data_IF_202834537190
#
_entry.id   IF_202834537190
#
_cell.length_a   1.000
_cell.length_b   1.000
_cell.length_c   1.000
_cell.angle_alpha   90.00
_cell.angle_beta   90.00
_cell.angle_gamma   90.00
#
_symmetry.space_group_name_H-M   'P 1'
#
loop_
_entity.id
_entity.type
_entity.pdbx_description
1 polymer ?
#
# COMPACT_ATOMS: atom_id res chain seq x y z
N UNK A 1 -46.62 -75.71 3.36
CA UNK A 1 -46.66 -74.18 3.02
C UNK A 1 -45.16 -73.40 2.55
N UNK A 2 -44.88 -72.87 1.30
CA UNK A 2 -43.84 -71.93 1.21
C UNK A 2 -43.87 -70.97 2.10
N UNK A 3 -42.52 -69.97 2.68
CA UNK A 3 -41.98 -69.45 2.05
C UNK A 3 -39.74 -69.65 2.16
N UNK A 4 -39.46 -69.21 1.91
CA UNK A 4 -37.40 -68.88 1.90
C UNK A 4 -37.42 -67.49 1.16
N UNK A 5 -36.36 -66.62 1.89
CA UNK A 5 -35.68 -66.13 0.95
C UNK A 5 -34.48 -66.02 2.40
N UNK A 6 -33.33 -66.40 1.76
CA UNK A 6 -32.27 -66.10 0.93
C UNK A 6 -31.67 -64.83 2.02
N UNK A 7 -30.25 -64.94 3.00
CA UNK A 7 -29.38 -63.73 2.96
C UNK A 7 -28.04 -64.40 2.54
N UNK A 8 -28.01 -63.36 1.00
CA UNK A 8 -26.82 -63.50 0.61
C UNK A 8 -25.62 -62.57 0.31
N UNK A 9 -24.26 -63.24 0.65
CA UNK A 9 -22.79 -62.35 0.90
C UNK A 9 -23.37 -60.94 0.30
N UNK A 10 -21.97 -59.96 1.45
CA UNK A 10 -21.23 -59.20 0.93
C UNK A 10 -20.30 -59.47 0.08
N UNK A 11 -20.44 -59.12 -0.89
CA UNK A 11 -19.21 -59.22 -1.73
C UNK A 11 -18.39 -57.83 -1.40
N UNK A 12 -16.92 -58.17 -1.19
CA UNK A 12 -16.32 -57.28 -1.09
C UNK A 12 -15.63 -56.86 -2.65
N UNK A 13 -15.94 -55.24 -3.16
CA UNK A 13 -15.12 -54.94 -4.42
C UNK A 13 -14.53 -54.25 -3.66
N UNK A 14 -13.17 -54.61 -3.86
CA UNK A 14 -11.96 -53.24 -3.71
C UNK A 14 -12.12 -52.29 -5.05
N UNK A 15 -12.97 -51.42 -4.69
CA UNK A 15 -12.79 -50.58 -5.94
C UNK A 15 -11.35 -49.63 -5.37
N UNK A 16 -10.38 -49.51 -6.38
CA UNK A 16 -9.26 -48.71 -6.08
C UNK A 16 -9.22 -47.15 -7.01
N UNK A 17 -9.23 -46.34 -5.48
CA UNK A 17 -9.81 -45.29 -5.98
C UNK A 17 -8.53 -44.40 -6.68
N UNK A 18 -8.32 -44.62 -8.05
CA UNK A 18 -7.57 -43.69 -8.37
C UNK A 18 -7.66 -42.59 -7.71
N UNK A 19 -6.10 -42.09 -7.52
CA UNK A 19 -6.01 -40.85 -6.89
C UNK A 19 -5.76 -40.33 -8.44
N UNK A 20 -6.87 -39.48 -8.08
CA UNK A 20 -6.68 -38.37 -9.46
C UNK A 20 -6.21 -37.00 -9.03
N UNK A 21 -4.58 -37.82 -9.59
CA UNK A 21 -3.93 -35.83 -9.58
C UNK A 21 -4.47 -35.34 -9.87
N UNK A 22 -5.21 -33.91 -8.85
CA UNK A 22 -5.39 -33.01 -9.77
C UNK A 22 -3.87 -32.61 -9.51
N UNK A 23 -3.42 -32.45 -10.97
CA UNK A 23 -2.67 -31.02 -12.13
C UNK A 23 -3.09 -29.95 -11.01
N UNK A 24 -2.22 -29.81 -9.89
CA UNK A 24 -2.38 -28.26 -9.39
C UNK A 24 -1.95 -27.32 -10.83
N UNK A 25 -2.68 -26.95 -11.78
CA UNK A 25 -2.88 -25.80 -12.57
C UNK A 25 -2.74 -24.90 -11.82
N UNK A 26 -1.45 -24.11 -11.78
CA UNK A 26 -0.79 -22.91 -11.75
C UNK A 26 -2.20 -22.23 -10.88
N UNK A 27 -2.36 -21.96 -9.73
CA UNK A 27 -2.80 -20.65 -9.34
C UNK A 27 -2.40 -19.54 -9.39
N UNK A 28 -2.53 -19.06 -11.02
CA UNK A 28 -2.20 -17.55 -11.20
C UNK A 28 -2.07 -16.73 -10.06
N UNK A 29 -0.78 -16.25 -9.63
CA UNK A 29 -1.25 -15.21 -8.68
C UNK A 29 -1.61 -14.12 -8.84
N UNK A 30 -2.42 -14.23 -8.51
CA UNK A 30 -4.28 -13.05 -8.72
C UNK A 30 -4.11 -12.51 -7.33
N UNK A 31 -3.88 -11.26 -7.20
CA UNK A 31 -4.09 -10.46 -5.72
C UNK A 31 -6.02 -9.94 -5.25
N UNK A 32 -5.96 -10.50 -4.25
CA UNK A 32 -7.05 -10.10 -3.12
C UNK A 32 -7.88 -8.53 -3.55
N UNK A 33 -8.81 -7.82 -4.26
CA UNK A 33 -8.98 -6.71 -4.26
C UNK A 33 -10.08 -6.35 -3.24
N UNK A 34 -10.38 -5.15 -3.32
CA UNK A 34 -11.80 -4.68 -2.53
C UNK A 34 -12.24 -3.85 -3.54
N UNK A 35 -13.40 -4.21 -3.91
CA UNK A 35 -14.16 -3.87 -4.72
C UNK A 35 -14.78 -2.68 -4.47
N UNK A 36 -15.25 -1.41 -4.72
CA UNK A 36 -15.88 -0.18 -4.77
C UNK A 36 -17.00 -0.42 -5.64
N UNK A 37 -18.19 -0.45 -5.32
CA UNK A 37 -19.56 -0.01 -5.82
C UNK A 37 -19.60 1.00 -6.74
N UNK A 38 -20.39 1.26 -7.48
CA UNK A 38 -20.97 2.71 -7.95
C UNK A 38 -21.50 3.57 -6.83
N UNK A 39 -21.23 4.75 -6.56
CA UNK A 39 -22.01 5.51 -5.81
C UNK A 39 -21.38 5.70 -4.46
N UNK A 40 -20.19 4.45 -3.79
CA UNK A 40 -19.41 4.42 -2.81
C UNK A 40 -19.33 5.62 -2.72
N UNK A 41 -18.92 6.35 -1.22
CA UNK A 41 -18.74 7.31 -0.91
C UNK A 41 -17.19 7.53 -0.63
N UNK A 42 -16.81 8.45 -0.42
CA UNK A 42 -15.31 8.60 -0.03
C UNK A 42 -15.38 10.38 0.32
N UNK A 43 -14.53 10.46 0.96
CA UNK A 43 -14.41 11.72 1.94
C UNK A 43 -12.66 12.17 2.10
N UNK A 44 -11.96 13.30 2.48
CA UNK A 44 -11.12 14.05 2.73
C UNK A 44 -11.22 15.57 3.36
N UNK A 45 -10.22 15.19 3.90
CA UNK A 45 -10.21 17.22 4.28
C UNK A 45 -8.54 17.29 3.05
N UNK A 46 -9.42 18.50 2.72
CA UNK A 46 -8.36 19.23 2.28
C UNK A 46 -8.17 21.08 2.35
N UNK A 47 -7.64 21.53 2.05
CA UNK A 47 -7.17 23.29 1.65
C UNK A 47 -7.88 23.61 0.38
N UNK A 48 -7.74 23.54 -0.71
CA UNK A 48 -8.42 23.31 -1.96
C UNK A 48 -9.91 22.83 -2.07
N UNK A 49 -10.18 23.71 -3.34
CA UNK A 49 -11.31 22.64 -3.74
C UNK A 49 -12.13 21.33 -4.19
N UNK A 50 -12.33 20.81 -3.80
CA UNK A 50 -12.59 19.21 -3.98
C UNK A 50 -12.89 18.96 -5.68
N UNK A 51 -13.00 19.97 -6.40
CA UNK A 51 -13.49 19.81 -7.60
C UNK A 51 -12.43 19.96 -8.20
N UNK A 52 -11.81 21.07 -8.17
CA UNK A 52 -10.53 21.30 -8.90
C UNK A 52 -9.35 20.25 -8.48
N UNK A 53 -9.30 19.30 -7.14
CA UNK A 53 -8.75 18.07 -7.49
C UNK A 53 -8.65 17.51 -8.80
N UNK A 54 -9.92 17.00 -8.96
CA UNK A 54 -10.27 16.10 -10.22
C UNK A 54 -9.61 16.88 -11.89
N UNK A 55 -9.87 18.09 -11.99
CA UNK A 55 -9.33 18.95 -12.91
C UNK A 55 -7.67 18.60 -13.23
N UNK A 56 -6.93 19.35 -12.29
CA UNK A 56 -5.94 19.18 -11.50
C UNK A 56 -5.07 17.89 -12.37
N UNK A 57 -5.56 17.49 -11.90
CA UNK A 57 -5.21 15.48 -12.29
C UNK A 57 -5.19 14.91 -13.57
N UNK A 58 -6.52 15.78 -14.05
CA UNK A 58 -6.60 15.29 -15.26
C UNK A 58 -5.86 15.55 -16.34
N UNK A 59 -5.93 17.37 -16.05
CA UNK A 59 -5.13 18.03 -16.82
C UNK A 59 -3.52 17.92 -16.81
N UNK A 60 -2.73 17.48 -15.43
CA UNK A 60 -1.75 16.88 -15.25
C UNK A 60 -1.27 15.47 -16.32
N UNK A 61 -2.01 14.55 -16.52
CA UNK A 61 -2.05 13.32 -17.46
C UNK A 61 -2.68 13.85 -18.50
N UNK A 62 -3.23 14.33 -19.45
CA UNK A 62 -2.98 14.96 -20.52
C UNK A 62 -1.55 15.64 -20.72
N UNK A 63 -1.50 16.33 -20.46
CA UNK A 63 -0.17 17.29 -20.69
C UNK A 63 1.29 16.23 -20.53
N UNK A 64 1.06 15.05 -20.21
CA UNK A 64 2.17 14.02 -19.99
C UNK A 64 1.81 12.77 -21.05
N UNK A 65 0.65 12.50 -20.87
CA UNK A 65 0.66 11.06 -21.49
C UNK A 65 0.64 10.13 -20.41
N UNK A 66 1.02 10.21 -19.26
CA UNK A 66 1.31 9.09 -18.05
C UNK A 66 0.14 9.12 -17.40
N UNK A 67 -0.19 7.74 -16.67
CA UNK A 67 -1.57 7.47 -15.99
C UNK A 67 -0.60 7.76 -14.48
N UNK A 68 0.75 7.03 -14.40
CA UNK A 68 1.07 7.09 -13.41
C UNK A 68 2.44 8.00 -12.62
N UNK A 69 1.50 8.98 -12.63
CA UNK A 69 2.59 10.08 -12.05
C UNK A 69 2.68 10.33 -10.57
N UNK A 70 3.95 10.39 -9.92
CA UNK A 70 3.96 11.13 -8.83
C UNK A 70 2.66 11.73 -7.82
N UNK A 71 2.76 12.86 -8.93
CA UNK A 71 1.35 13.71 -8.62
C UNK A 71 0.61 13.46 -8.54
N UNK A 72 -0.12 12.44 -9.60
CA UNK A 72 -1.63 11.83 -9.72
C UNK A 72 -2.08 11.40 -8.69
N UNK A 73 -1.92 10.68 -7.50
CA UNK A 73 -2.18 9.81 -6.63
C UNK A 73 -2.63 10.72 -5.50
N UNK A 74 -4.06 10.05 -5.33
CA UNK A 74 -4.40 10.63 -3.70
C UNK A 74 -5.20 10.09 -3.03
N UNK A 75 -5.26 10.07 -1.40
CA UNK A 75 -5.77 9.88 -0.18
C UNK A 75 -7.04 10.30 -0.39
N UNK A 76 -8.10 9.31 0.51
CA UNK A 76 -9.30 9.42 0.87
C UNK A 76 -9.70 8.57 1.98
N UNK A 77 -10.52 9.00 2.95
CA UNK A 77 -11.12 7.54 4.22
C UNK A 77 -12.38 7.98 4.41
N UNK A 78 -13.20 6.88 5.62
CA UNK A 78 -14.48 7.54 5.74
C UNK A 78 -14.60 8.91 6.25
N UNK A 79 -15.58 9.16 6.22
CA UNK A 79 -15.69 10.61 6.84
C UNK A 79 -15.48 10.67 7.93
N UNK A 80 -14.86 9.68 9.23
CA UNK A 80 -14.23 9.79 10.69
C UNK A 80 -12.75 9.95 10.31
N UNK A 81 -12.43 9.63 9.87
CA UNK A 81 -10.80 9.77 8.98
C UNK A 81 -10.68 11.30 8.50
N UNK A 82 -11.57 11.75 7.68
CA UNK A 82 -11.66 12.82 6.73
C UNK A 82 -11.56 13.68 8.08
N UNK A 83 -12.66 13.59 9.10
CA UNK A 83 -12.84 14.74 10.09
C UNK A 83 -11.38 14.81 10.83
N UNK A 84 -11.01 13.85 11.25
CA UNK A 84 -9.77 13.30 12.34
C UNK A 84 -8.61 14.35 11.58
N UNK A 85 -8.99 14.54 9.89
CA UNK A 85 -7.40 15.72 9.70
C UNK A 85 -8.10 16.80 9.38
N UNK A 86 -8.94 16.87 9.51
CA UNK A 86 -9.39 18.68 9.69
C UNK A 86 -8.99 19.43 10.23
N UNK A 87 -8.78 20.94 10.05
CA UNK A 87 -8.04 21.63 10.41
C UNK A 87 -8.67 23.09 10.45
N UNK A 88 -8.72 23.87 10.87
CA UNK A 88 -9.57 25.94 10.35
C UNK A 88 -9.15 25.88 9.35
N UNK A 89 -8.04 25.87 8.29
CA UNK A 89 -7.66 26.14 7.41
C UNK A 89 -8.14 25.18 6.19
N UNK A 90 -9.11 24.21 6.29
CA UNK A 90 -9.63 22.79 5.66
C UNK A 90 -11.20 22.59 5.34
N UNK A 91 -11.89 21.90 4.60
CA UNK A 91 -13.10 21.76 4.44
C UNK A 91 -13.10 20.13 3.95
N UNK A 92 -14.02 19.92 4.80
CA UNK A 92 -14.66 17.93 4.04
C UNK A 92 -15.19 18.50 3.00
N UNK A 93 -15.08 17.29 1.68
CA UNK A 93 -15.27 17.41 0.92
C UNK A 93 -16.11 15.94 0.44
N UNK A 94 -16.84 15.55 -0.33
CA UNK A 94 -17.26 14.22 -0.48
C UNK A 94 -16.83 14.05 -1.78
N UNK A 95 -17.02 12.92 -2.64
CA UNK A 95 -16.85 12.13 -3.55
C UNK A 95 -17.14 10.66 -4.18
N UNK A 96 -17.64 10.34 -5.21
CA UNK A 96 -18.60 9.01 -5.15
C UNK A 96 -17.67 8.41 -6.36
N UNK A 97 -17.94 6.63 -6.35
CA UNK A 97 -17.26 6.12 -7.40
C UNK A 97 -18.09 6.59 -8.36
N UNK A 98 -17.87 6.55 -9.57
CA UNK A 98 -18.55 6.54 -10.51
C UNK A 98 -18.55 5.92 -11.51
N UNK A 99 -17.18 4.61 -11.42
CA UNK A 99 -17.31 3.25 -12.23
C UNK A 99 -16.95 2.33 -11.28
N UNK A 100 -17.43 0.88 -11.46
CA UNK A 100 -17.25 -0.27 -10.45
C UNK A 100 -15.15 -0.14 -10.44
N UNK A 101 -14.39 0.19 -9.34
CA UNK A 101 -13.46 0.31 -8.96
C UNK A 101 -12.79 -0.79 -8.07
N UNK A 102 -11.81 -1.35 -8.40
CA UNK A 102 -10.96 -2.09 -7.67
C UNK A 102 -9.70 -1.87 -7.13
N UNK A 103 -9.60 -2.08 -5.81
CA UNK A 103 -8.16 -1.18 -4.84
C UNK A 103 -7.65 -2.78 -4.35
N UNK A 104 -6.47 -2.73 -4.30
CA UNK A 104 -5.23 -3.40 -4.03
C UNK A 104 -5.74 -3.91 -2.31
N UNK A 105 -5.34 -4.74 -2.33
CA UNK A 105 -5.79 -4.76 -0.06
C UNK A 105 -4.38 -4.55 -0.07
N UNK A 106 -4.05 -4.10 1.26
CA UNK A 106 -2.66 -4.32 1.94
C UNK A 106 -3.17 -5.39 2.89
N UNK A 107 -2.40 -6.97 2.76
CA UNK A 107 -2.54 -8.00 3.89
C UNK A 107 -1.33 -9.24 3.51
N UNK A 108 -1.28 -10.00 4.32
CA UNK A 108 -1.15 -10.98 4.28
C UNK A 108 -1.10 -12.00 2.53
N UNK A 109 -1.93 -12.18 2.40
CA UNK A 109 -2.12 -13.00 1.31
C UNK A 109 -1.89 -12.59 0.28
N UNK A 110 -1.77 -10.86 -0.25
CA UNK A 110 -0.86 -10.56 -1.57
C UNK A 110 0.64 -10.10 -1.22
N UNK A 111 1.19 -10.55 -0.49
CA UNK A 111 2.65 -10.05 0.15
C UNK A 111 3.21 -10.95 -1.22
N UNK A 112 3.09 -12.22 -1.46
CA UNK A 112 3.50 -12.79 -2.63
C UNK A 112 3.35 -12.36 -4.15
N UNK A 113 2.28 -11.66 -4.06
CA UNK A 113 2.16 -11.11 -5.46
C UNK A 113 2.64 -9.98 -5.92
N UNK A 114 2.88 -8.58 -4.82
CA UNK A 114 3.60 -7.52 -4.52
C UNK A 114 5.25 -8.16 -4.84
N UNK A 115 5.73 -9.12 -4.37
CA UNK A 115 7.12 -9.69 -4.61
C UNK A 115 7.48 -9.93 -5.80
N UNK A 116 6.36 -10.98 -6.35
CA UNK A 116 6.28 -11.59 -8.00
C UNK A 116 6.36 -10.03 -9.03
N UNK A 117 5.68 -9.50 -8.82
CA UNK A 117 5.45 -8.09 -10.06
C UNK A 117 6.62 -7.66 -9.91
N UNK A 118 7.50 -6.80 -8.45
CA UNK A 118 8.37 -5.97 -8.55
C UNK A 118 9.49 -6.69 -8.57
N UNK A 119 9.75 -7.91 -8.80
CA UNK A 119 10.96 -8.64 -8.61
C UNK A 119 11.32 -9.19 -10.29
N UNK A 120 9.72 -9.60 -11.05
CA UNK A 120 10.18 -9.77 -12.67
C UNK A 120 9.61 -8.63 -13.64
N UNK A 121 9.51 -7.36 -12.91
CA UNK A 121 9.21 -6.27 -13.78
C UNK A 121 10.40 -6.29 -14.59
N UNK A 122 10.48 -5.50 -15.81
CA UNK A 122 11.32 -5.24 -16.65
C UNK A 122 11.27 -3.74 -16.74
N UNK A 123 10.35 -2.93 -16.04
CA UNK A 123 10.17 -1.38 -15.75
C UNK A 123 11.47 -1.11 -15.06
N UNK A 124 11.53 -0.05 -15.65
CA UNK A 124 12.49 0.61 -14.47
C UNK A 124 12.23 1.82 -13.58
N UNK A 125 12.06 1.26 -12.05
CA UNK A 125 11.19 1.53 -11.33
C UNK A 125 12.06 2.79 -10.44
N UNK A 126 11.43 3.85 -10.12
CA UNK A 126 12.20 5.03 -9.31
C UNK A 126 12.15 4.56 -7.74
N UNK A 127 13.29 5.09 -7.22
CA UNK A 127 13.44 4.56 -5.92
C UNK A 127 13.15 6.30 -4.59
N UNK A 128 12.87 6.35 -3.79
CA UNK A 128 12.59 7.69 -3.16
C UNK A 128 14.25 8.16 -2.78
N UNK A 129 14.77 6.87 -2.28
CA UNK A 129 16.63 7.63 -2.05
C UNK A 129 17.42 6.99 -3.26
N UNK A 130 17.50 7.84 -3.72
CA UNK A 130 18.74 8.02 -4.62
C UNK A 130 20.03 8.30 -4.34
N UNK A 131 21.06 6.97 -4.50
CA UNK A 131 22.39 7.09 -3.74
C UNK A 131 23.94 6.68 -5.03
N UNK A 132 23.15 6.12 -5.95
CA UNK A 132 23.83 5.37 -7.04
C UNK A 132 25.31 6.10 -6.93
N UNK A 133 25.35 7.54 -6.75
CA UNK A 133 26.66 8.15 -7.44
C UNK A 133 27.23 8.48 -6.11
N UNK A 134 26.74 8.21 -4.90
CA UNK A 134 27.50 8.14 -3.45
C UNK A 134 27.74 6.56 -3.34
N UNK A 135 26.47 5.24 -3.35
CA UNK A 135 26.99 3.86 -3.01
C UNK A 135 28.15 3.74 -2.13
N UNK A 136 29.28 4.09 -2.86
CA UNK A 136 30.81 3.69 -2.43
C UNK A 136 31.25 4.53 -1.17
N UNK A 137 30.36 5.55 -1.30
CA UNK A 137 31.14 6.32 -0.14
C UNK A 137 30.30 6.14 1.53
N UNK A 138 29.23 5.58 1.24
CA UNK A 138 28.37 5.10 2.20
C UNK A 138 29.17 4.11 2.81
N UNK A 139 29.55 4.72 4.45
CA UNK A 139 30.24 3.87 5.13
C UNK A 139 29.12 3.56 6.66
N UNK A 140 28.21 2.51 5.90
CA UNK A 140 26.63 2.17 6.54
C UNK A 140 26.04 0.62 6.19
N UNK A 141 26.55 -0.36 6.83
CA UNK A 141 25.95 -1.57 6.53
C UNK A 141 24.53 -1.88 6.90
N UNK A 142 24.02 -1.91 5.73
CA UNK A 142 22.61 -2.46 5.52
C UNK A 142 22.52 -3.32 3.88
N UNK A 143 21.53 -4.20 4.01
CA UNK A 143 21.10 -4.67 3.05
C UNK A 143 20.57 -3.95 1.58
N UNK A 144 20.03 -2.96 1.77
CA UNK A 144 18.83 -1.91 0.97
C UNK A 144 20.08 -1.35 0.40
N UNK A 145 21.55 -0.90 0.39
CA UNK A 145 22.23 -0.30 0.12
C UNK A 145 22.98 -1.13 -1.30
N UNK A 146 23.21 -2.76 -0.77
CA UNK A 146 23.48 -3.78 -1.80
C UNK A 146 22.36 -3.49 -3.09
N UNK A 147 20.94 -3.87 -3.01
CA UNK A 147 19.46 -3.74 -3.70
C UNK A 147 19.72 -2.93 -5.25
N UNK A 148 18.97 -3.69 -6.02
CA UNK A 148 19.09 -3.65 -7.22
C UNK A 148 18.14 -2.30 -6.88
N UNK A 149 17.51 -1.03 -8.01
CA UNK A 149 16.71 0.06 -8.01
C UNK A 149 15.23 -0.84 -8.18
N UNK A 150 14.83 -2.04 -8.55
CA UNK A 150 13.79 -2.69 -8.71
C UNK A 150 13.60 -3.28 -6.87
N UNK A 151 14.66 -3.97 -6.27
CA UNK A 151 14.30 -4.61 -5.03
C UNK A 151 14.14 -3.62 -4.09
N UNK A 152 14.95 -2.59 -4.36
CA UNK A 152 15.30 -1.06 -3.37
C UNK A 152 13.24 -0.90 -3.49
N UNK A 153 12.77 -0.33 -5.01
CA UNK A 153 11.87 -0.20 -5.11
C UNK A 153 10.95 -0.92 -4.01
N UNK A 154 11.16 -1.96 -4.51
CA UNK A 154 10.32 -3.24 -3.60
C UNK A 154 10.50 -2.97 -2.21
N UNK A 155 11.55 -2.60 -1.49
CA UNK A 155 11.59 -2.35 0.03
C UNK A 155 10.84 -1.38 0.44
N UNK A 156 11.19 -0.22 -0.41
CA UNK A 156 10.13 1.31 -0.13
C UNK A 156 8.92 0.79 -0.16
N UNK A 157 8.29 0.20 -0.84
CA UNK A 157 7.03 -0.48 -0.95
C UNK A 157 6.30 -1.34 0.03
N UNK A 158 7.51 -1.89 0.35
CA UNK A 158 6.95 -3.02 1.60
C UNK A 158 7.42 -1.84 3.30
N UNK A 159 7.92 -1.54 3.05
CA UNK A 159 8.53 -0.08 4.48
C UNK A 159 7.08 0.94 4.40
N UNK A 160 6.91 1.32 3.27
CA UNK A 160 5.90 2.43 3.17
C UNK A 160 4.38 1.61 3.65
N UNK A 161 3.78 0.61 3.10
CA UNK A 161 2.70 -0.07 3.45
C UNK A 161 2.76 -1.16 4.51
N UNK A 162 4.40 -1.25 5.01
CA UNK A 162 4.22 -2.26 6.47
C UNK A 162 4.80 -3.54 6.31
N UNK A 163 4.97 -4.26 5.00
CA UNK A 163 5.44 -5.48 4.63
C UNK A 163 6.46 -5.84 5.48
N UNK A 164 7.75 -4.94 5.85
CA UNK A 164 8.65 -5.44 6.60
C UNK A 164 8.11 -5.56 8.18
N UNK A 165 9.08 -6.40 8.71
CA UNK A 165 9.33 -6.40 10.18
C UNK A 165 9.61 -5.71 11.01
N UNK A 166 8.97 -5.63 12.42
CA UNK A 166 9.43 -4.16 13.28
C UNK A 166 11.04 -3.92 13.27
N UNK A 167 11.73 -5.25 13.23
CA UNK A 167 13.07 -5.16 12.92
C UNK A 167 13.81 -4.28 11.73
N UNK A 168 12.97 -4.86 10.50
CA UNK A 168 13.87 -4.24 9.45
C UNK A 168 12.99 -2.95 9.50
N UNK A 169 11.79 -2.36 9.77
CA UNK A 169 11.18 -0.84 9.61
C UNK A 169 12.31 -0.05 10.31
N UNK A 170 13.03 -0.52 12.07
CA UNK A 170 13.84 0.26 12.73
C UNK A 170 15.49 0.47 12.11
N UNK A 171 15.65 -0.47 11.26
CA UNK A 171 17.47 -0.65 10.90
C UNK A 171 17.11 0.35 9.83
N UNK A 172 16.31 0.75 8.57
CA UNK A 172 15.20 1.21 7.39
C UNK A 172 15.74 2.52 7.95
N UNK A 173 14.78 2.82 8.92
CA UNK A 173 14.78 4.39 9.68
C UNK A 173 16.15 4.76 10.00
N UNK A 174 16.86 3.94 10.81
CA UNK A 174 18.37 4.46 11.75
C UNK A 174 19.28 4.54 10.05
N UNK A 175 19.12 3.49 8.63
CA UNK A 175 19.61 4.06 7.78
C UNK A 175 19.33 5.13 7.06
N UNK A 176 18.02 5.34 6.84
CA UNK A 176 17.69 6.91 6.18
C UNK A 176 17.74 7.99 7.66
N UNK A 177 18.39 8.07 8.47
CA UNK A 177 19.07 8.77 9.42
C UNK A 177 20.23 9.19 9.20
N UNK A 178 20.74 8.46 9.04
CA UNK A 178 22.06 8.10 8.82
C UNK A 178 22.42 9.16 7.48
N UNK A 179 22.08 8.32 6.39
CA UNK A 179 22.12 9.41 5.07
C UNK A 179 21.59 10.68 5.21
N UNK A 180 20.60 10.95 5.71
CA UNK A 180 20.23 12.65 5.91
C UNK A 180 21.10 13.29 6.67
N UNK A 181 21.72 12.59 8.07
CA UNK A 181 22.97 13.57 8.91
C UNK A 181 24.10 13.88 8.24
N UNK A 182 25.03 12.66 7.05
CA UNK A 182 25.82 12.74 6.31
C UNK A 182 25.00 13.43 4.77
N UNK A 183 24.06 13.73 4.75
CA UNK A 183 23.93 14.63 3.30
C UNK A 183 23.64 14.00 2.27
N UNK A 184 23.82 12.68 2.49
CA UNK A 184 23.62 11.50 1.42
C UNK A 184 22.19 11.83 0.36
N UNK A 185 21.47 12.51 1.01
CA UNK A 185 19.97 12.43 0.57
C UNK A 185 19.28 13.68 1.77
N UNK A 186 18.45 14.41 1.17
CA UNK A 186 17.80 15.52 1.65
C UNK A 186 15.76 14.96 1.37
N UNK A 187 15.19 14.68 3.00
CA UNK A 187 13.87 14.15 2.43
C UNK A 187 13.23 15.48 3.48
N UNK A 188 12.65 16.21 3.04
CA UNK A 188 11.43 16.91 3.43
C UNK A 188 10.09 16.69 3.71
N UNK A 189 9.47 17.41 4.67
CA UNK A 189 8.15 17.10 4.82
C UNK A 189 7.47 18.18 3.95
N UNK A 190 6.12 18.24 3.85
CA UNK A 190 5.17 18.66 3.04
C UNK A 190 5.42 20.44 2.76
N UNK A 191 5.62 20.84 4.43
CA UNK A 191 5.83 21.98 4.60
C UNK A 191 7.54 22.54 4.20
N UNK A 192 8.14 21.53 3.54
CA UNK A 192 9.63 21.72 3.41
C UNK A 192 10.65 21.95 4.46
N UNK A 193 10.12 21.67 5.62
CA UNK A 193 11.26 21.36 6.75
C UNK A 193 11.46 20.22 6.61
N UNK A 194 13.05 19.59 7.43
CA UNK A 194 13.57 18.22 7.15
C UNK A 194 12.98 17.61 8.32
N UNK A 195 12.86 16.10 7.68
CA UNK A 195 12.27 15.22 8.01
C UNK A 195 13.02 14.66 9.43
N UNK A 196 13.85 14.89 9.38
CA UNK A 196 14.82 13.88 10.82
C UNK A 196 14.12 13.71 11.77
N UNK A 197 13.13 14.76 12.75
CA UNK A 197 12.70 14.85 13.70
C UNK A 197 11.65 13.47 13.69
N UNK A 198 10.89 14.01 12.54
CA UNK A 198 10.11 12.91 12.19
C UNK A 198 10.43 11.22 12.53
N UNK A 199 12.04 11.08 12.22
CA UNK A 199 12.32 9.66 11.63
C UNK A 199 12.85 9.20 13.30
N UNK A 200 13.41 10.76 14.17
CA UNK A 200 13.82 10.29 14.74
C UNK A 200 12.80 9.95 15.90
N UNK A 201 11.86 10.63 16.01
CA UNK A 201 10.61 10.22 16.96
C UNK A 201 10.38 8.78 16.71
N UNK A 202 10.59 8.44 15.50
CA UNK A 202 9.81 7.35 14.99
C UNK A 202 10.92 5.91 15.61
N UNK A 203 12.13 6.67 15.58
CA UNK A 203 13.49 5.19 16.13
C UNK A 203 13.42 4.98 17.66
N UNK A 204 13.17 6.54 18.15
CA UNK A 204 12.87 6.68 19.94
C UNK A 204 11.46 5.65 20.19
N UNK A 205 10.68 5.64 19.10
CA UNK A 205 9.29 5.02 20.16
C UNK A 205 9.63 3.42 20.07
N UNK A 206 10.54 2.69 18.40
CA UNK A 206 10.76 1.43 18.56
C UNK A 206 11.69 1.04 19.64
N UNK A 207 12.05 1.70 20.66
CA UNK A 207 13.07 1.57 21.64
C UNK A 207 12.40 1.59 23.06
N UNK A 208 11.19 2.23 23.31
CA UNK A 208 10.61 2.17 23.90
C UNK A 208 9.30 1.35 23.87
N UNK A 209 9.16 0.57 22.80
CA UNK A 209 7.76 0.03 21.91
C UNK A 209 7.37 -1.30 23.22
N UNK A 210 8.49 -1.56 24.10
CA UNK A 210 8.35 -2.67 24.30
C UNK A 210 7.03 -3.01 25.32
N UNK A 211 6.37 -1.49 25.43
CA UNK A 211 5.34 -1.16 26.54
C UNK A 211 4.07 -0.87 25.59
N UNK A 212 4.09 -1.43 24.88
CA UNK A 212 2.79 -1.50 23.72
C UNK A 212 2.48 -2.68 22.75
N UNK A 213 1.46 -3.21 23.02
CA UNK A 213 1.62 -4.53 22.02
C UNK A 213 1.82 -4.06 20.33
N UNK A 214 2.27 -4.22 20.07
CA UNK A 214 2.86 -4.53 18.31
C UNK A 214 2.32 -5.64 17.73
N UNK A 215 2.52 -5.31 16.07
CA UNK A 215 2.30 -6.07 15.07
C UNK A 215 3.85 -6.68 14.56
N UNK A 216 4.14 -7.76 14.21
CA UNK A 216 5.73 -8.42 13.53
C UNK A 216 5.52 -7.96 12.44
N UNK A 217 4.16 -7.69 11.51
CA UNK A 217 4.17 -6.94 10.22
C UNK A 217 2.94 -6.06 10.03
N UNK A 218 2.95 -5.61 8.92
CA UNK A 218 1.59 -4.69 8.63
C UNK A 218 1.49 -3.29 9.41
N UNK A 219 2.48 -2.76 9.87
CA UNK A 219 2.87 -1.27 10.51
C UNK A 219 2.72 -0.56 9.36
N UNK A 220 1.71 0.45 8.97
CA UNK A 220 1.84 1.49 8.16
C UNK A 220 2.48 2.67 8.67
N UNK A 221 4.14 2.62 8.48
CA UNK A 221 4.66 4.04 8.02
C UNK A 221 4.72 5.11 7.03
N UNK A 222 3.92 6.10 7.44
CA UNK A 222 3.78 7.14 5.96
C UNK A 222 4.83 8.19 6.59
N UNK A 223 5.34 8.31 5.38
CA UNK A 223 6.83 9.07 4.97
C UNK A 223 5.75 9.76 3.51
N UNK A 224 5.70 10.72 3.64
CA UNK A 224 4.96 11.28 2.13
C UNK A 224 5.77 11.06 1.21
N UNK A 225 7.38 11.09 1.28
CA UNK A 225 7.82 10.75 -0.34
C UNK A 225 7.85 9.58 -0.64
N UNK A 226 7.84 8.49 0.73
CA UNK A 226 8.16 6.95 0.24
C UNK A 226 7.05 6.71 -0.46
N UNK A 227 5.50 6.82 0.29
CA UNK A 227 4.45 6.79 -0.37
C UNK A 227 4.42 7.12 -1.56
N UNK A 228 4.71 8.20 -2.28
CA UNK A 228 4.45 8.94 -3.15
C UNK A 228 5.49 8.06 -4.32
N UNK A 229 6.18 7.67 -4.44
CA UNK A 229 7.30 6.91 -5.26
C UNK A 229 6.62 5.25 -4.75
N UNK A 230 6.20 4.91 -4.04
CA UNK A 230 5.61 3.65 -3.65
C UNK A 230 4.60 3.25 -4.33
N UNK A 231 3.46 4.26 -4.81
CA UNK A 231 2.46 4.04 -5.06
C UNK A 231 2.35 4.55 -6.56
N UNK A 232 3.04 5.48 -7.09
CA UNK A 232 3.72 6.10 -8.72
C UNK A 232 4.19 4.33 -9.28
N UNK A 233 4.86 3.68 -8.67
CA UNK A 233 5.94 2.56 -8.69
C UNK A 233 4.66 1.05 -9.02
N UNK A 234 4.26 1.02 -7.88
CA UNK A 234 2.79 0.17 -8.30
C UNK A 234 2.16 0.26 -9.23
N UNK A 235 1.48 1.77 -9.28
CA UNK A 235 0.61 1.74 -10.71
C UNK A 235 1.28 1.30 -11.47
N UNK A 236 2.53 1.60 -12.37
CA UNK A 236 3.17 1.69 -13.50
C UNK A 236 3.57 0.37 -13.19
N UNK A 237 3.54 -0.87 -12.27
CA UNK A 237 3.44 -2.65 -12.07
C UNK A 237 2.25 -2.48 -12.98
N UNK A 238 1.00 -2.42 -12.08
CA UNK A 238 -0.36 -2.93 -12.45
C UNK A 238 -1.61 -1.91 -13.56
N UNK A 239 -0.54 -0.88 -13.91
CA UNK A 239 -1.89 -0.33 -14.98
C UNK A 239 -1.35 -0.89 -16.50
N UNK A 240 -1.62 -2.26 -16.66
CA UNK A 240 -1.90 -3.10 -17.83
C UNK A 240 -3.11 -3.60 -17.70
N UNK A 241 -3.68 -4.04 -18.73
CA UNK A 241 -5.50 -4.50 -18.73
C UNK A 241 -4.98 -5.76 -17.80
N UNK A 242 -4.42 -6.59 -17.54
CA UNK A 242 -4.39 -7.58 -17.05
C UNK A 242 -4.86 -7.60 -15.33
N UNK A 243 -4.47 -6.94 -14.69
CA UNK A 243 -4.63 -6.63 -13.78
C UNK A 243 -6.08 -5.94 -13.09
N UNK A 244 -6.79 -5.02 -13.86
CA UNK A 244 -7.68 -3.89 -12.93
C UNK A 244 -7.66 -3.77 -11.69
N UNK A 245 -6.64 -3.05 -11.78
CA UNK A 245 -6.09 -1.60 -9.76
C UNK A 245 -6.06 -0.90 -10.25
N UNK A 246 -7.16 -0.30 -9.74
CA UNK A 246 -7.10 1.17 -9.53
C UNK A 246 -6.38 2.63 -8.57
N UNK A 247 -5.89 1.40 -7.82
CA UNK A 247 -5.48 2.14 -6.70
C UNK A 247 -5.27 1.27 -5.06
N UNK A 248 -4.85 1.19 -3.85
CA UNK A 248 -4.46 0.52 -3.02
C UNK A 248 -5.48 0.70 -1.84
N UNK A 249 -5.84 -0.14 -1.35
CA UNK A 249 -6.53 -0.32 0.35
C UNK A 249 -6.22 -0.68 1.47
N UNK A 250 -5.98 0.29 2.14
CA UNK A 250 -5.65 -0.30 3.72
C UNK A 250 -6.39 -0.03 4.28
N UNK A 251 -6.80 -1.50 4.77
CA UNK A 251 -7.93 -1.51 6.11
C UNK A 251 -7.18 -0.92 7.48
N UNK A 252 -8.44 -0.32 8.14
CA UNK A 252 -7.85 0.37 9.21
C UNK A 252 -7.24 -0.70 10.52
N UNK A 253 -7.63 -2.12 10.69
CA UNK A 253 -7.03 -3.24 11.34
C UNK A 253 -5.87 -3.45 10.72
N UNK A 254 -4.66 -2.73 9.49
CA UNK A 254 -3.68 -3.37 8.93
C UNK A 254 -2.68 -2.02 9.10
N UNK A 255 -2.93 -0.86 9.21
CA UNK A 255 -2.60 0.37 9.25
C UNK A 255 -1.95 0.43 10.95
N UNK A 256 -1.38 0.15 11.19
CA UNK A 256 -0.58 0.57 12.24
C UNK A 256 0.07 2.07 12.29
N UNK A 257 -0.49 2.93 12.10
CA UNK A 257 0.13 4.18 12.57
C UNK A 257 1.03 4.54 13.73
N UNK A 258 2.19 4.91 13.65
CA UNK A 258 3.27 4.63 14.93
C UNK A 258 3.02 6.01 15.75
N UNK A 259 2.65 5.66 16.93
CA UNK A 259 1.87 6.25 17.74
C UNK A 259 1.54 7.34 17.70
N UNK A 260 0.66 7.89 18.31
CA UNK A 260 0.12 9.15 19.19
C UNK A 260 0.78 9.95 20.43
N UNK A 261 1.08 10.54 20.87
CA UNK A 261 0.83 11.76 21.50
C UNK A 261 -0.76 12.25 21.43
N UNK A 262 -1.58 12.16 21.75
CA UNK A 262 -2.86 13.18 22.17
C UNK A 262 -3.55 13.24 20.89
N UNK A 263 -3.31 12.96 19.50
CA UNK A 263 -4.08 14.16 18.11
C UNK A 263 -3.85 12.78 16.92
N UNK A 264 -2.71 11.85 16.57
CA UNK A 264 -2.95 10.97 15.61
C UNK A 264 -3.71 9.52 16.22
N UNK A 265 -4.75 9.34 15.59
CA UNK A 265 -5.72 8.11 15.36
C UNK A 265 -4.44 6.79 15.28
N UNK A 266 -4.23 5.81 16.06
CA UNK A 266 -3.81 4.31 15.78
C UNK A 266 -4.81 3.48 14.76
N UNK A 267 -4.09 3.01 13.58
CA UNK A 267 -4.81 2.87 12.69
C UNK A 267 -6.32 3.50 11.75
N UNK A 268 -5.88 3.72 10.85
CA UNK A 268 -6.50 4.67 9.78
C UNK A 268 -6.85 3.72 8.48
N UNK A 269 -8.15 3.91 8.04
CA UNK A 269 -8.28 3.14 6.63
C UNK A 269 -8.43 4.33 5.48
N UNK A 270 -7.68 3.98 5.02
CA UNK A 270 -7.33 4.71 3.46
C UNK A 270 -7.88 3.69 1.94
N UNK A 271 -7.87 4.82 1.66
CA UNK A 271 -8.51 4.42 -0.02
C UNK A 271 -7.74 5.62 -0.91
N UNK A 272 -6.15 4.96 -1.59
CA UNK A 272 -5.24 5.11 -2.07
C UNK A 272 -5.65 5.32 -3.39
N UNK A 273 -5.89 6.32 -4.54
CA UNK A 273 -6.14 6.01 -5.89
C UNK A 273 -4.92 6.56 -6.59
N UNK A 274 -4.24 5.72 -7.52
CA UNK A 274 -3.24 6.11 -8.48
C UNK A 274 -3.83 7.36 -9.12
N UNK A 275 -5.06 7.53 -9.69
CA UNK A 275 -5.67 8.28 -10.96
C UNK A 275 -7.00 8.65 -10.41
N UNK A 276 -7.63 9.58 -9.84
CA UNK A 276 -8.95 9.68 -8.63
C UNK A 276 -9.58 10.42 -9.77
N UNK A 277 -9.33 11.06 -10.91
CA UNK A 277 -10.37 11.39 -11.79
C UNK A 277 -11.15 10.84 -12.67
N UNK A 278 -10.46 9.21 -13.16
CA UNK A 278 -11.40 8.10 -13.98
C UNK A 278 -11.96 7.56 -13.12
N UNK A 279 -11.68 7.80 -11.66
CA UNK A 279 -12.60 6.58 -10.77
C UNK A 279 -13.87 7.65 -10.10
N UNK A 280 -13.48 8.34 -9.65
CA UNK A 280 -14.51 9.47 -8.72
C UNK A 280 -15.10 10.76 -9.87
N UNK A 281 -16.18 11.13 -9.19
CA UNK A 281 -16.77 12.22 -9.07
C UNK A 281 -17.21 13.10 -8.02
N UNK A 282 -16.69 14.09 -8.24
CA UNK A 282 -17.16 15.29 -6.86
C UNK A 282 -18.63 15.49 -6.43
N UNK A 283 -18.69 15.02 -5.34
CA UNK A 283 -20.22 14.99 -4.65
C UNK A 283 -20.35 16.45 -4.28
N UNK A 284 -20.21 17.12 -3.03
CA UNK A 284 -19.71 18.48 -2.81
C UNK A 284 -18.96 18.59 -1.44
N UNK A 285 -19.38 19.46 -0.88
CA UNK A 285 -18.87 20.10 0.69
C UNK A 285 -19.60 19.61 1.68
N UNK A 286 -19.23 19.19 2.71
CA UNK A 286 -19.13 18.25 4.15
C UNK A 286 -19.78 19.63 4.81
N UNK A 287 -18.41 20.11 5.78
CA UNK A 287 -18.08 20.71 6.27
C UNK A 287 -16.54 21.79 6.06
#
# INVERSE_FOLDING_TARGET
MKTKKQRTNKNRTNKNRTNKNRTNKNRTNKPLLRKLEINFPLYASKKFDGEKLLEYKKAAELKTNDHCLLENSSWFGDLDVAKSYKKDNTRIYKWKIKIATYLFKINKENEEFIDNIFKNTKLNLTTSINIDKDKNKVKYQHEYLNMSVNERALYEFKFAFGYLTLKEQYEFLELIKYLIIKKYIKINTRDGKSILKKIEFKINYYKVSYLFTQKEKYNRISIYNFDKYSVMNFCKLVNNNKYKISGIYQKNDTSFWFPDLIVYKMNIQEYIFFNPHRNLEYDKVIE
#
